data_IF_279200052152
#
_entry.id   IF_279200052152
#
_cell.length_a   1.000
_cell.length_b   1.000
_cell.length_c   1.000
_cell.angle_alpha   90.00
_cell.angle_beta   90.00
_cell.angle_gamma   90.00
#
_symmetry.space_group_name_H-M   'P 1'
#
loop_
_entity.id
_entity.type
_entity.pdbx_description
1 polymer ?
#
# COMPACT_ATOMS: atom_id res chain seq x y z
N UNK A 1 4.17 11.05 -4.80
CA UNK A 1 3.96 9.90 -5.15
C UNK A 1 3.40 9.97 -4.22
N UNK A 2 2.15 8.94 -4.65
CA UNK A 2 1.35 8.64 -3.36
C UNK A 2 1.08 6.76 -3.53
N UNK A 3 0.54 6.33 -2.20
CA UNK A 3 0.60 4.72 -2.48
C UNK A 3 -0.62 4.53 -3.17
N UNK A 4 -1.43 4.69 -3.18
CA UNK A 4 -2.63 4.60 -4.24
C UNK A 4 -1.97 4.72 -6.13
N UNK A 5 -1.38 5.84 -6.36
CA UNK A 5 -0.39 6.11 -7.68
C UNK A 5 0.32 4.89 -7.63
N UNK A 6 0.90 4.37 -6.74
CA UNK A 6 2.31 3.60 -6.64
C UNK A 6 1.39 1.71 -6.91
N UNK A 7 0.22 1.66 -6.21
CA UNK A 7 -1.17 0.46 -6.31
C UNK A 7 -1.28 0.40 -7.26
N UNK A 8 -1.52 1.36 -8.14
CA UNK A 8 -2.03 1.31 -9.73
C UNK A 8 -1.12 1.18 -10.63
N UNK A 9 -0.04 1.35 -10.56
CA UNK A 9 0.96 0.86 -11.67
C UNK A 9 1.51 -0.42 -11.00
N UNK A 10 1.00 -0.91 -10.06
CA UNK A 10 1.28 -2.61 -9.73
C UNK A 10 2.46 -2.41 -9.06
N UNK A 11 3.41 -1.47 -8.48
CA UNK A 11 4.44 -0.95 -8.03
C UNK A 11 4.20 -0.90 -6.28
N UNK A 12 5.06 -1.76 -5.68
CA UNK A 12 4.94 -2.57 -3.80
C UNK A 12 5.99 -1.46 -3.53
N UNK A 13 5.44 -0.11 -2.53
CA UNK A 13 6.31 0.04 -1.68
C UNK A 13 6.48 -0.70 -0.48
N UNK A 14 7.53 0.00 0.26
CA UNK A 14 7.94 -0.22 1.40
C UNK A 14 6.74 -0.19 2.51
N UNK A 15 6.26 0.98 2.23
CA UNK A 15 5.23 1.21 3.51
C UNK A 15 4.10 0.21 3.39
N UNK A 16 3.60 -0.36 1.98
CA UNK A 16 2.76 -1.33 1.62
C UNK A 16 3.37 -3.33 2.33
N UNK A 17 4.69 -2.69 2.23
CA UNK A 17 5.51 -4.53 3.05
C UNK A 17 5.32 -4.31 4.51
N UNK A 18 5.34 -3.13 4.94
CA UNK A 18 5.31 -3.24 6.48
C UNK A 18 3.70 -3.48 7.01
N UNK A 19 3.18 -2.78 6.47
CA UNK A 19 1.81 -2.87 6.89
C UNK A 19 1.44 -4.01 6.47
N UNK A 20 1.56 -5.03 5.24
CA UNK A 20 1.32 -6.15 5.14
C UNK A 20 2.17 -6.90 6.33
N UNK A 21 3.30 -6.63 6.58
CA UNK A 21 4.20 -7.72 7.15
C UNK A 21 3.31 -7.41 9.13
N UNK A 22 3.08 -6.26 9.34
CA UNK A 22 2.45 -5.91 10.25
C UNK A 22 0.90 -6.59 10.90
N UNK A 23 0.10 -6.77 9.78
CA UNK A 23 -1.35 -7.40 9.35
C UNK A 23 -1.32 -8.68 9.44
N UNK A 24 0.07 -9.63 8.84
CA UNK A 24 0.42 -10.61 8.58
C UNK A 24 -0.72 -10.82 7.17
N UNK A 25 -1.00 -9.57 6.40
CA UNK A 25 -1.65 -9.96 5.13
C UNK A 25 -0.59 -9.97 4.18
N UNK A 26 -1.09 -10.87 2.62
CA UNK A 26 -0.81 -10.72 1.76
C UNK A 26 -0.48 -9.31 1.13
N UNK A 27 0.44 -9.15 0.69
CA UNK A 27 1.20 -7.98 -0.04
C UNK A 27 0.62 -7.98 -1.31
N UNK A 28 -0.02 -8.95 -1.95
CA UNK A 28 -0.16 -8.67 -3.45
C UNK A 28 -1.72 -8.59 -3.21
N UNK A 29 -2.53 -8.92 -2.56
CA UNK A 29 -4.01 -8.55 -1.98
C UNK A 29 -4.31 -7.07 -0.98
N UNK A 30 -2.79 -6.35 -0.41
CA UNK A 30 -3.04 -5.23 0.56
C UNK A 30 -3.08 -4.20 -1.34
N UNK A 31 -2.12 -4.09 -1.96
CA UNK A 31 -1.51 -3.41 -3.49
C UNK A 31 -3.05 -3.85 -4.08
N UNK A 32 -3.62 -4.74 -4.22
CA UNK A 32 -5.13 -4.43 -5.13
C UNK A 32 -6.05 -4.03 -4.38
N UNK A 33 -6.34 -4.11 -2.71
CA UNK A 33 -7.18 -3.44 -2.07
C UNK A 33 -7.40 -1.85 -2.07
N UNK A 34 -5.80 -2.06 -2.01
CA UNK A 34 -5.33 -0.11 -2.14
C UNK A 34 -5.47 0.82 -3.93
N UNK A 35 -5.18 -0.49 -4.90
CA UNK A 35 -5.60 -0.08 -6.07
C UNK A 35 -6.88 0.81 -6.27
N UNK A 36 -8.05 -0.28 -5.54
CA UNK A 36 -9.14 -0.30 -6.05
C UNK A 36 -10.16 0.57 -4.58
N UNK A 37 -8.98 1.41 -4.05
CA UNK A 37 -9.26 2.65 -3.23
C UNK A 37 -10.28 1.89 -1.86
N UNK A 38 -10.63 0.71 -1.86
CA UNK A 38 -10.73 -0.21 -0.85
C UNK A 38 -9.85 0.24 0.68
N UNK A 39 -8.53 0.18 0.80
CA UNK A 39 -7.87 0.55 1.75
C UNK A 39 -6.92 1.89 1.48
N UNK A 40 -6.90 2.63 2.57
CA UNK A 40 -5.70 3.64 2.49
C UNK A 40 -5.07 3.44 3.09
N UNK A 41 -3.20 3.69 3.27
CA UNK A 41 -2.37 3.61 3.48
C UNK A 41 -1.84 5.08 3.90
N UNK A 42 -2.38 5.88 4.74
CA UNK A 42 -1.28 7.29 4.64
C UNK A 42 0.01 7.04 5.10
N UNK A 43 0.40 8.20 3.90
CA UNK A 43 2.08 8.12 4.14
C UNK A 43 2.23 9.57 4.33
N UNK A 44 2.94 10.21 5.20
CA UNK A 44 3.18 11.77 5.02
C UNK A 44 4.65 11.64 5.38
N UNK A 45 5.90 11.71 4.03
CA UNK A 45 7.04 11.91 3.94
C UNK A 45 7.70 12.97 5.14
N UNK A 46 6.96 13.66 5.48
CA UNK A 46 7.39 14.49 6.44
C UNK A 46 7.06 14.27 7.85
N UNK A 47 6.83 13.09 8.40
CA UNK A 47 6.55 12.80 9.25
C UNK A 47 7.30 11.04 9.86
#
# INVERSE_FOLDING_TARGET
MTQLESALKGETTEQMAKVAEDEGMDIDVLRKAVAEGRVVIPHNPRH
#
